data_IF_927755673148
#
_entry.id   IF_927755673148
#
_cell.length_a   1.000
_cell.length_b   1.000
_cell.length_c   1.000
_cell.angle_alpha   90.00
_cell.angle_beta   90.00
_cell.angle_gamma   90.00
#
_symmetry.space_group_name_H-M   'P 1'
#
loop_
_entity.id
_entity.type
_entity.pdbx_description
1 polymer ?
#
# COMPACT_ATOMS: atom_id res chain seq x y z
N UNK A 1 -11.10 12.40 -21.68
CA UNK A 1 -9.69 12.96 -21.76
C UNK A 1 -9.62 14.35 -21.01
N UNK A 2 -9.17 15.23 -19.77
CA UNK A 2 -9.28 16.57 -20.04
C UNK A 2 -9.20 17.65 -20.69
N UNK A 3 -8.24 17.53 -21.51
CA UNK A 3 -7.53 18.04 -23.04
C UNK A 3 -7.42 17.42 -24.27
N UNK A 4 -8.98 17.43 -25.15
CA UNK A 4 -9.05 16.92 -26.13
C UNK A 4 -8.25 17.12 -27.05
N UNK A 5 -7.59 18.61 -27.06
CA UNK A 5 -7.19 19.71 -27.80
C UNK A 5 -6.12 19.52 -27.94
N UNK A 6 -5.29 18.79 -26.99
CA UNK A 6 -3.77 18.55 -26.55
C UNK A 6 -3.14 17.86 -28.02
N UNK A 7 -1.70 18.23 -28.86
CA UNK A 7 -1.48 17.07 -29.53
C UNK A 7 -0.79 16.25 -28.21
N UNK A 8 -0.02 15.54 -29.10
CA UNK A 8 1.05 14.14 -28.57
C UNK A 8 2.06 14.63 -27.56
N UNK A 9 3.30 15.89 -28.02
CA UNK A 9 4.17 16.29 -27.50
C UNK A 9 3.50 17.08 -26.37
N UNK A 10 2.13 17.41 -26.31
CA UNK A 10 1.48 18.77 -25.20
C UNK A 10 1.56 17.97 -24.08
N UNK A 11 0.53 16.73 -24.70
CA UNK A 11 0.37 15.57 -23.32
C UNK A 11 1.89 14.75 -22.84
N UNK A 12 2.26 14.42 -23.47
CA UNK A 12 3.63 14.38 -23.27
C UNK A 12 4.67 15.19 -22.08
N UNK A 13 4.88 16.25 -22.67
CA UNK A 13 5.46 16.98 -21.36
C UNK A 13 4.66 17.59 -20.02
N UNK A 14 3.52 17.91 -20.81
CA UNK A 14 2.62 18.19 -19.19
C UNK A 14 2.60 16.88 -18.17
N UNK A 15 2.09 15.34 -18.94
CA UNK A 15 2.06 14.24 -17.81
C UNK A 15 3.90 14.17 -17.48
N UNK A 16 4.54 14.29 -18.16
CA UNK A 16 5.92 13.88 -17.39
C UNK A 16 6.04 15.05 -16.40
N UNK A 17 5.73 16.24 -16.79
CA UNK A 17 6.08 17.40 -15.05
C UNK A 17 5.02 16.30 -14.17
N UNK A 18 3.71 16.47 -14.49
CA UNK A 18 2.84 16.27 -12.78
C UNK A 18 3.34 14.67 -12.74
N UNK A 19 3.51 13.39 -13.85
CA UNK A 19 3.70 12.64 -13.10
C UNK A 19 5.19 12.66 -12.46
N UNK A 20 6.25 13.19 -12.38
CA UNK A 20 7.70 12.91 -12.15
C UNK A 20 7.13 13.93 -10.95
N UNK A 21 6.43 15.16 -10.61
CA UNK A 21 6.15 15.90 -9.13
C UNK A 21 5.03 14.76 -8.12
N UNK A 22 4.60 14.01 -9.29
CA UNK A 22 3.93 12.89 -8.17
C UNK A 22 4.80 11.65 -7.66
N UNK A 23 5.81 11.60 -8.33
CA UNK A 23 6.91 10.56 -7.47
C UNK A 23 7.76 11.31 -6.86
N UNK A 24 8.10 12.31 -6.88
CA UNK A 24 9.10 13.01 -5.81
C UNK A 24 8.47 13.34 -4.92
N UNK A 25 7.10 13.67 -4.86
CA UNK A 25 6.45 14.12 -3.77
C UNK A 25 5.61 13.11 -2.98
N UNK A 26 5.60 12.14 -3.79
CA UNK A 26 4.93 11.14 -3.18
C UNK A 26 5.72 10.73 -2.18
N UNK A 27 7.14 10.18 -2.84
CA UNK A 27 7.75 9.14 -1.95
C UNK A 27 8.60 10.15 -0.94
N UNK A 28 9.12 11.22 -1.04
CA UNK A 28 9.01 11.61 -0.01
C UNK A 28 7.92 12.39 1.05
N UNK A 29 6.92 12.23 0.84
CA UNK A 29 5.90 11.91 2.10
C UNK A 29 6.07 10.49 2.62
N UNK A 30 6.72 9.56 1.99
CA UNK A 30 6.84 8.43 2.89
C UNK A 30 8.41 8.08 3.30
N UNK A 31 8.99 9.26 3.54
CA UNK A 31 10.36 9.03 4.27
C UNK A 31 10.04 8.75 5.68
N UNK A 32 9.65 10.03 6.24
CA UNK A 32 9.80 9.72 7.77
C UNK A 32 8.50 8.28 8.69
N UNK A 33 7.65 8.24 7.78
CA UNK A 33 6.46 6.54 7.87
C UNK A 33 7.29 5.50 7.74
N UNK A 34 9.11 5.39 6.92
CA UNK A 34 9.41 4.24 6.53
C UNK A 34 10.40 4.43 7.47
N UNK A 35 11.52 5.57 7.80
CA UNK A 35 12.84 5.27 9.03
C UNK A 35 11.73 4.97 9.94
N UNK A 36 10.82 5.33 10.64
CA UNK A 36 9.86 4.74 11.51
C UNK A 36 9.36 3.49 11.37
N UNK A 37 9.45 2.50 10.46
CA UNK A 37 9.37 1.51 10.22
C UNK A 37 10.58 0.15 10.32
N UNK A 38 11.62 1.14 9.78
CA UNK A 38 12.91 0.44 9.42
C UNK A 38 13.91 0.55 10.22
N UNK A 39 14.17 1.54 11.21
CA UNK A 39 14.58 1.89 12.13
C UNK A 39 15.53 2.71 11.77
N UNK A 40 15.53 3.71 10.77
CA UNK A 40 16.25 4.10 9.97
C UNK A 40 17.32 3.79 8.68
N UNK A 41 16.41 2.50 8.07
CA UNK A 41 16.34 2.10 7.03
C UNK A 41 16.90 2.60 5.76
N UNK A 42 17.18 3.63 5.51
CA UNK A 42 17.51 5.10 5.03
C UNK A 42 16.96 4.87 3.33
N UNK A 43 15.33 4.78 3.35
CA UNK A 43 14.92 4.42 1.63
C UNK A 43 13.83 5.15 2.01
N UNK A 44 13.05 5.04 1.13
CA UNK A 44 11.53 5.93 0.84
C UNK A 44 10.84 4.89 -0.03
N UNK A 45 9.47 4.50 0.32
CA UNK A 45 8.69 4.34 -1.14
C UNK A 45 8.62 4.79 -1.93
N UNK A 46 8.55 4.18 -3.43
CA UNK A 46 8.02 4.75 -4.55
C UNK A 46 7.01 4.07 -5.63
N UNK A 47 5.87 3.88 -4.95
CA UNK A 47 5.27 3.18 -5.51
C UNK A 47 4.09 3.57 -6.27
N UNK A 48 2.44 3.14 -5.86
CA UNK A 48 1.49 3.32 -6.40
C UNK A 48 0.13 4.13 -5.47
N UNK A 49 0.52 4.36 -3.99
CA UNK A 49 -0.05 4.51 -3.51
C UNK A 49 0.54 5.47 -2.07
N UNK A 50 1.60 5.66 -2.37
CA UNK A 50 2.63 7.15 -1.39
C UNK A 50 1.90 8.17 -0.45
N UNK A 51 0.57 8.57 -1.27
CA UNK A 51 0.38 9.64 -0.72
C UNK A 51 -1.21 8.94 0.80
N UNK A 52 -1.40 8.00 -0.01
CA UNK A 52 -2.84 7.09 0.69
C UNK A 52 -1.91 6.32 1.62
N UNK A 53 -0.95 5.64 1.58
CA UNK A 53 -0.22 5.02 2.82
C UNK A 53 0.49 5.97 3.98
N UNK A 54 0.95 7.19 3.41
CA UNK A 54 1.27 8.12 4.35
C UNK A 54 -0.27 8.65 5.28
N UNK A 55 -0.94 9.06 4.49
CA UNK A 55 -2.16 9.08 5.02
C UNK A 55 -2.67 8.25 5.85
N UNK A 56 -3.19 7.14 5.52
CA UNK A 56 -3.19 5.76 6.56
C UNK A 56 -2.26 5.59 7.92
N UNK A 57 -1.00 5.78 7.16
CA UNK A 57 0.04 5.56 8.22
C UNK A 57 -0.42 7.02 9.33
N UNK A 58 -0.45 7.99 9.23
CA UNK A 58 -0.45 8.87 10.27
C UNK A 58 -1.78 8.84 10.99
N UNK A 59 -2.78 8.20 10.38
CA UNK A 59 -4.47 7.71 10.87
C UNK A 59 -4.46 6.99 11.88
N UNK A 60 -3.19 5.67 11.38
CA UNK A 60 -3.10 5.14 12.61
C UNK A 60 -3.00 5.18 14.02
N UNK A 61 -1.71 6.52 14.51
CA UNK A 61 -1.90 7.38 14.97
C UNK A 61 -3.00 7.46 16.19
N UNK A 62 -4.48 7.61 15.32
CA UNK A 62 -5.55 8.18 16.24
C UNK A 62 -5.75 6.69 17.58
N UNK A 63 -5.35 5.30 17.07
CA UNK A 63 -6.07 4.33 17.83
C UNK A 63 -4.50 3.97 18.57
N UNK A 64 -3.43 4.83 19.06
CA UNK A 64 -2.41 5.01 19.81
C UNK A 64 -3.61 5.32 21.48
N UNK A 65 -3.36 4.50 22.14
CA UNK A 65 -3.39 4.31 23.54
C UNK A 65 -3.71 5.81 24.33
N UNK A 66 -4.41 6.47 24.84
CA UNK A 66 -4.52 7.61 25.25
C UNK A 66 -4.04 7.58 26.53
N UNK A 67 -4.04 6.55 27.60
CA UNK A 67 -3.69 6.54 28.87
C UNK A 67 -2.44 6.52 28.97
N UNK A 68 -0.97 6.92 27.87
CA UNK A 68 0.16 6.53 27.88
C UNK A 68 0.35 5.21 28.13
N UNK A 69 -0.50 4.01 28.34
CA UNK A 69 -0.13 2.46 27.64
C UNK A 69 0.36 2.55 26.03
N UNK A 70 1.36 1.48 26.00
CA UNK A 70 2.19 1.01 24.67
C UNK A 70 1.30 0.38 23.82
N UNK A 71 1.68 0.91 22.68
CA UNK A 71 0.69 0.38 21.32
C UNK A 71 1.21 -0.92 21.34
N UNK A 72 0.08 -2.19 21.44
CA UNK A 72 -0.07 -3.49 20.98
C UNK A 72 0.09 -3.96 19.62
N UNK A 73 1.27 -3.63 19.40
CA UNK A 73 1.43 -4.14 18.07
C UNK A 73 0.68 -6.03 17.57
N UNK A 74 0.79 -6.33 16.31
CA UNK A 74 0.63 -7.90 16.23
C UNK A 74 1.60 -9.02 16.78
N UNK A 75 2.89 -8.59 16.68
CA UNK A 75 4.02 -9.07 17.47
C UNK A 75 3.72 -9.29 18.97
N UNK A 76 3.17 -8.45 19.61
CA UNK A 76 2.99 -8.41 21.30
C UNK A 76 1.84 -8.91 21.41
N UNK A 77 1.08 -9.28 20.41
CA UNK A 77 -0.39 -10.12 21.44
C UNK A 77 0.15 -11.88 21.64
N UNK A 78 -0.09 -12.11 22.44
CA UNK A 78 -0.04 -12.99 22.70
C UNK A 78 -1.14 -14.00 23.10
N UNK A 79 -1.35 -15.02 22.50
CA UNK A 79 -2.54 -16.00 22.25
C UNK A 79 -2.53 -16.89 23.51
N UNK A 80 -3.50 -17.03 24.05
CA UNK A 80 -3.41 -18.45 25.11
C UNK A 80 -3.97 -19.63 24.44
N UNK A 81 -3.39 -20.79 25.47
CA UNK A 81 -3.89 -22.17 25.02
C UNK A 81 -3.29 -22.52 23.29
N UNK A 82 -4.16 -23.32 22.89
CA UNK A 82 -3.82 -23.88 21.68
C UNK A 82 -4.15 -22.72 20.47
N UNK A 83 -4.69 -21.42 21.08
CA UNK A 83 -4.32 -20.46 20.47
C UNK A 83 -2.75 -19.99 19.71
N UNK A 84 -1.84 -20.25 20.85
CA UNK A 84 -1.04 -19.78 20.97
C UNK A 84 0.62 -20.66 19.73
N UNK A 85 -0.43 -21.29 18.40
CA UNK A 85 0.33 -21.65 17.32
C UNK A 85 0.61 -20.21 16.70
N UNK A 86 -0.46 -19.66 16.80
CA UNK A 86 -0.72 -17.89 15.85
C UNK A 86 0.16 -16.97 16.05
N UNK A 87 1.28 -17.14 17.17
CA UNK A 87 1.99 -16.22 17.72
C UNK A 87 3.19 -16.72 16.46
N UNK A 88 3.37 -17.69 15.88
CA UNK A 88 4.18 -18.40 14.98
C UNK A 88 3.64 -18.04 13.57
N UNK A 89 4.38 -16.76 13.12
CA UNK A 89 4.58 -16.17 11.83
C UNK A 89 3.62 -16.92 10.41
N UNK A 90 4.38 -18.31 10.24
CA UNK A 90 4.65 -18.72 8.85
C UNK A 90 3.31 -19.68 9.25
N UNK A 91 3.24 -20.10 10.47
CA UNK A 91 1.99 -20.80 10.93
C UNK A 91 0.57 -20.12 10.76
N UNK A 92 0.46 -18.83 11.18
CA UNK A 92 -0.46 -18.00 11.61
C UNK A 92 -0.82 -17.90 10.11
N UNK A 93 -0.22 -17.76 9.05
CA UNK A 93 -0.22 -16.84 8.01
C UNK A 93 -0.75 -18.21 6.94
N UNK A 94 0.13 -19.17 6.90
CA UNK A 94 -0.04 -20.17 6.58
C UNK A 94 -2.16 -20.54 6.66
N UNK A 95 -2.46 -20.45 8.08
CA UNK A 95 -4.01 -21.08 8.50
C UNK A 95 -5.14 -19.94 7.78
N UNK A 96 -4.45 -18.65 8.16
CA UNK A 96 -5.34 -17.17 7.59
C UNK A 96 -5.44 -17.40 6.12
N UNK A 97 -4.17 -17.84 5.33
CA UNK A 97 -4.67 -17.93 4.19
C UNK A 97 -5.64 -19.11 3.70
N UNK A 98 -5.05 -20.25 4.38
CA UNK A 98 -5.79 -21.58 4.12
C UNK A 98 -7.02 -21.00 4.29
N UNK A 99 -7.94 -20.86 5.65
CA UNK A 99 -9.12 -20.40 5.44
C UNK A 99 -9.30 -19.05 4.34
N UNK A 100 -9.29 -18.15 4.20
CA UNK A 100 -9.38 -17.15 3.59
C UNK A 100 -9.51 -18.23 1.86
N UNK A 101 -8.35 -18.03 1.25
CA UNK A 101 -8.39 -18.46 -0.02
C UNK A 101 -8.93 -19.89 -0.14
N UNK A 102 -9.31 -20.91 1.15
CA UNK A 102 -9.53 -22.12 0.88
C UNK A 102 -11.06 -22.21 0.82
N UNK A 103 -12.03 -20.58 1.20
CA UNK A 103 -13.40 -20.74 1.38
C UNK A 103 -13.65 -20.14 -0.09
N UNK A 104 -12.90 -19.42 -0.50
CA UNK A 104 -12.76 -19.35 -2.07
C UNK A 104 -13.07 -20.27 -2.90
N UNK A 105 -11.55 -20.87 -3.10
CA UNK A 105 -11.55 -21.98 -4.02
C UNK A 105 -12.47 -22.79 -3.77
N UNK A 106 -12.91 -23.34 -2.57
CA UNK A 106 -13.72 -24.57 -2.30
C UNK A 106 -14.97 -23.93 -2.58
N UNK A 107 -15.62 -22.42 -2.77
CA UNK A 107 -16.71 -22.28 -3.47
C UNK A 107 -16.89 -21.81 -4.60
N UNK A 108 -15.91 -21.82 -5.20
CA UNK A 108 -15.65 -22.12 -7.12
C UNK A 108 -15.58 -22.99 -7.35
N UNK A 109 -15.12 -24.28 -6.64
CA UNK A 109 -15.16 -25.79 -6.91
C UNK A 109 -14.27 -25.86 -8.02
N UNK A 110 -14.07 -27.69 -7.52
CA UNK A 110 -13.19 -28.22 -8.82
C UNK A 110 -13.91 -28.14 -9.80
N UNK A 111 -15.02 -28.59 -10.92
CA UNK A 111 -15.17 -28.26 -11.87
C UNK A 111 -15.18 -27.27 -12.97
N UNK A 112 -15.31 -25.78 -12.19
CA UNK A 112 -14.95 -24.63 -12.63
C UNK A 112 -13.45 -24.33 -12.69
N UNK A 113 -12.81 -24.85 -11.80
CA UNK A 113 -11.16 -24.71 -11.88
C UNK A 113 -10.15 -25.66 -12.67
N UNK A 114 -10.94 -27.12 -13.13
CA UNK A 114 -10.60 -27.94 -14.20
C UNK A 114 -11.29 -26.90 -15.43
N UNK A 115 -12.48 -26.30 -15.71
CA UNK A 115 -12.42 -25.49 -17.39
C UNK A 115 -11.77 -24.38 -17.07
N UNK A 116 -11.38 -23.53 -16.03
CA UNK A 116 -10.28 -22.46 -15.80
C UNK A 116 -8.94 -23.43 -16.55
N UNK A 117 -8.52 -24.39 -16.79
CA UNK A 117 -6.67 -25.27 -16.89
C UNK A 117 -6.31 -24.77 -15.35
N UNK A 118 -6.81 -24.58 -14.40
CA UNK A 118 -6.07 -23.94 -12.94
C UNK A 118 -6.19 -25.21 -12.68
N UNK A 119 -6.18 -25.87 -12.17
CA UNK A 119 -6.43 -27.71 -11.95
C UNK A 119 -6.94 -29.05 -12.74
N UNK A 120 -5.85 -29.87 -13.17
CA UNK A 120 -5.99 -30.84 -14.18
C UNK A 120 -6.92 -32.02 -13.32
N UNK A 121 -8.19 -32.94 -13.96
CA UNK A 121 -9.17 -33.32 -13.79
C UNK A 121 -8.89 -34.46 -12.22
N UNK A 122 -7.32 -34.79 -12.96
CA UNK A 122 -7.01 -36.48 -12.33
C UNK A 122 -6.55 -35.93 -10.56
N UNK A 123 -5.67 -34.60 -10.71
CA UNK A 123 -5.83 -33.87 -9.24
C UNK A 123 -7.10 -33.95 -8.09
N UNK A 124 -6.45 -34.02 -6.92
CA UNK A 124 -7.10 -34.31 -5.30
C UNK A 124 -7.27 -32.66 -4.89
N UNK A 125 -8.51 -32.55 -4.99
CA UNK A 125 -9.56 -30.85 -4.89
C UNK A 125 -8.38 -30.41 -3.18
N UNK A 126 -9.06 -31.45 -2.64
CA UNK A 126 -8.60 -31.59 -0.95
C UNK A 126 -7.09 -30.77 -0.85
N UNK A 127 -6.24 -31.57 -1.46
CA UNK A 127 -4.79 -31.50 -1.30
C UNK A 127 -4.20 -30.11 -2.43
N UNK A 128 -5.17 -30.15 -3.34
CA UNK A 128 -4.73 -28.66 -4.36
C UNK A 128 -5.16 -27.22 -3.44
N UNK A 129 -6.18 -27.50 -3.01
CA UNK A 129 -6.29 -25.81 -2.08
C UNK A 129 -5.29 -26.04 -0.65
N UNK A 130 -4.96 -26.93 -0.15
CA UNK A 130 -4.29 -27.03 0.65
C UNK A 130 -2.35 -26.94 0.28
N UNK A 131 -2.14 -26.90 -0.80
CA UNK A 131 -0.99 -26.87 -1.28
C UNK A 131 -0.63 -25.22 -1.99
N UNK A 132 -1.95 -25.20 -2.17
CA UNK A 132 -2.06 -23.29 -2.77
C UNK A 132 -2.24 -22.47 -1.93
N UNK A 133 -2.85 -22.81 -0.84
CA UNK A 133 -2.90 -21.66 0.31
C UNK A 133 -1.27 -21.95 0.92
N UNK A 134 -1.06 -22.78 1.49
CA UNK A 134 0.47 -22.96 2.03
C UNK A 134 1.66 -22.20 1.15
N UNK A 135 1.64 -22.13 -0.17
CA UNK A 135 2.38 -21.93 -1.06
C UNK A 135 2.65 -20.36 -1.36
N UNK A 136 1.43 -19.75 -0.25
CA UNK A 136 1.46 -18.90 0.10
C UNK A 136 2.55 -17.92 0.60
N UNK A 137 2.45 -18.71 2.36
CA UNK A 137 3.39 -18.58 3.24
C UNK A 137 4.60 -18.59 2.98
N UNK A 138 5.23 -19.53 2.03
CA UNK A 138 6.00 -19.86 1.37
C UNK A 138 6.80 -18.83 0.45
N UNK A 139 6.08 -18.42 -0.41
CA UNK A 139 6.40 -16.91 -1.60
C UNK A 139 6.70 -15.49 -0.38
N UNK A 140 5.71 -14.94 0.42
CA UNK A 140 5.83 -14.04 0.95
C UNK A 140 7.05 -14.21 2.27
N UNK A 141 7.69 -15.13 2.50
CA UNK A 141 8.80 -15.20 3.72
C UNK A 141 10.00 -15.20 2.45
N UNK A 142 9.90 -16.15 1.05
CA UNK A 142 10.95 -15.95 -0.15
C UNK A 142 11.14 -14.46 -0.31
N UNK A 143 9.97 -13.59 -0.58
CA UNK A 143 9.78 -12.57 -0.91
C UNK A 143 10.72 -11.46 0.59
N UNK A 144 10.22 -11.62 1.42
CA UNK A 144 10.94 -11.08 2.57
C UNK A 144 12.08 -11.02 3.01
N UNK A 145 12.82 -12.45 2.50
CA UNK A 145 14.26 -13.04 2.49
C UNK A 145 14.92 -12.41 1.79
N UNK A 146 14.58 -12.12 0.50
CA UNK A 146 15.06 -11.11 -0.56
C UNK A 146 15.59 -9.66 -0.63
N UNK A 147 14.17 -9.67 0.09
CA UNK A 147 14.20 -7.80 0.12
C UNK A 147 14.83 -7.40 0.97
N UNK A 148 15.47 -8.20 2.06
CA UNK A 148 16.21 -7.84 3.45
C UNK A 148 17.59 -7.73 2.86
N UNK A 149 18.13 -8.58 1.85
CA UNK A 149 19.43 -8.44 1.64
C UNK A 149 19.57 -7.19 -0.09
N UNK A 150 18.57 -7.33 -0.96
CA UNK A 150 18.47 -6.20 -1.18
C UNK A 150 18.28 -4.92 -0.90
N UNK A 151 17.45 -4.18 0.14
CA UNK A 151 17.38 -3.04 0.52
C UNK A 151 19.04 -2.52 1.39
N UNK A 152 19.69 -3.62 1.88
CA UNK A 152 21.19 -3.54 2.45
C UNK A 152 22.01 -3.07 1.38
N UNK A 153 22.14 -3.78 0.33
CA UNK A 153 23.21 -3.55 -0.37
C UNK A 153 22.56 -2.26 -1.62
N UNK A 154 21.25 -1.84 -1.58
CA UNK A 154 20.67 -0.48 -2.39
C UNK A 154 21.13 0.46 -1.29
N UNK A 155 20.77 0.26 -0.49
CA UNK A 155 21.13 1.46 0.52
C UNK A 155 22.51 2.20 0.88
N UNK A 156 23.39 1.29 1.20
CA UNK A 156 25.14 1.53 1.05
C UNK A 156 25.33 1.79 -0.11
N UNK A 157 24.96 1.19 -1.40
CA UNK A 157 25.12 1.54 -2.78
C UNK A 157 24.45 3.30 -3.02
N UNK A 158 23.67 3.38 -2.60
CA UNK A 158 23.27 4.75 -2.33
C UNK A 158 23.58 6.21 -2.11
N UNK A 159 24.46 5.51 -1.03
CA UNK A 159 25.57 6.65 -0.04
C UNK A 159 26.56 7.02 -0.68
N UNK A 160 27.12 6.34 -1.98
CA UNK A 160 27.76 6.67 -2.76
C UNK A 160 27.28 7.95 -3.57
N UNK A 161 26.24 7.78 -4.18
CA UNK A 161 25.26 8.62 -5.26
C UNK A 161 25.32 9.64 -3.78
N UNK A 162 24.61 9.90 -3.30
CA UNK A 162 23.85 11.18 -2.20
C UNK A 162 25.38 11.90 -1.82
N UNK A 163 26.38 11.05 -1.45
CA UNK A 163 28.14 11.68 -0.94
C UNK A 163 28.39 12.72 -2.41
N UNK A 164 27.82 11.97 -3.73
CA UNK A 164 28.79 12.77 -4.39
C UNK A 164 28.03 13.46 -5.84
N UNK A 165 27.00 12.75 -6.08
CA UNK A 165 25.87 13.12 -7.00
C UNK A 165 24.53 14.21 -6.95
N UNK A 166 23.97 13.50 -5.61
CA UNK A 166 22.93 13.58 -5.33
C UNK A 166 22.96 14.45 -4.18
N UNK A 167 23.15 15.07 -3.04
CA UNK A 167 23.27 15.31 -1.70
C UNK A 167 22.09 15.72 -1.17
N UNK A 168 22.03 14.00 -0.20
CA UNK A 168 20.30 14.12 0.19
C UNK A 168 19.60 13.60 -0.13
N UNK A 169 20.00 13.16 -1.59
CA UNK A 169 18.56 12.06 -2.07
C UNK A 169 18.59 10.89 -1.14
N UNK A 170 17.76 10.47 -1.54
CA UNK A 170 16.51 8.89 -0.67
C UNK A 170 16.38 8.28 -1.67
N UNK A 171 16.79 6.78 -1.34
CA UNK A 171 16.24 5.83 -2.73
C UNK A 171 14.70 5.83 -2.30
N UNK A 172 13.91 6.32 -3.65
CA UNK A 172 12.66 5.36 -3.26
C UNK A 172 12.32 3.88 -4.27
N UNK A 173 11.97 2.96 -3.53
CA UNK A 173 11.45 1.83 -3.61
C UNK A 173 10.04 0.99 -3.69
N UNK A 174 10.32 -0.76 -3.96
CA UNK A 174 9.12 -1.05 -4.20
C UNK A 174 8.45 -1.08 -2.55
N UNK A 175 6.78 -1.28 -2.65
CA UNK A 175 6.48 -0.99 -1.16
C UNK A 175 6.69 -2.36 -0.69
N UNK A 176 6.88 -3.69 -1.42
CA UNK A 176 7.02 -5.15 -0.89
C UNK A 176 8.08 -4.93 0.25
N UNK A 177 9.05 -4.14 -0.15
CA UNK A 177 10.32 -3.92 0.39
C UNK A 177 10.28 -3.54 1.91
N UNK A 178 9.02 -3.32 2.47
CA UNK A 178 8.63 -2.83 3.76
C UNK A 178 8.06 -3.59 4.12
N UNK A 179 7.43 -5.06 3.59
CA UNK A 179 7.46 -6.10 4.38
C UNK A 179 8.14 -6.78 5.36
N UNK A 180 9.58 -6.88 4.80
CA UNK A 180 10.81 -7.26 5.51
C UNK A 180 10.49 -6.62 7.13
N UNK A 181 10.63 -5.68 7.03
CA UNK A 181 10.27 -4.83 8.62
C UNK A 181 9.52 -4.94 9.17
N UNK A 182 7.68 -5.14 8.55
CA UNK A 182 7.03 -5.20 9.72
C UNK A 182 6.73 -7.04 10.04
N UNK A 183 5.88 -7.03 10.70
CA UNK A 183 5.28 -8.52 11.42
C UNK A 183 4.61 -8.81 9.96
N UNK A 184 5.24 -10.34 9.31
CA UNK A 184 4.16 -11.07 8.35
C UNK A 184 2.60 -10.87 9.18
N UNK A 185 2.13 -11.31 9.85
CA UNK A 185 1.12 -11.08 10.51
C UNK A 185 0.17 -9.97 10.62
N UNK A 186 1.07 -8.88 10.08
CA UNK A 186 0.01 -7.41 10.12
C UNK A 186 -0.06 -7.23 8.52
N UNK A 187 1.03 -7.75 7.68
CA UNK A 187 1.12 -7.82 6.04
C UNK A 187 -0.15 -8.96 5.43
N UNK A 188 -0.17 -10.08 6.47
CA UNK A 188 -1.46 -10.71 6.19
C UNK A 188 -2.68 -10.50 6.70
N UNK A 189 -2.81 -9.62 8.02
CA UNK A 189 -3.99 -9.55 8.25
C UNK A 189 -4.82 -8.06 7.62
N UNK A 190 -3.70 -7.26 7.15
CA UNK A 190 -3.74 -5.83 6.14
C UNK A 190 -4.40 -6.58 4.91
N UNK A 191 -3.89 -7.36 4.34
CA UNK A 191 -4.54 -7.99 2.59
C UNK A 191 -5.85 -8.81 3.00
N UNK A 192 -5.95 -9.42 4.00
CA UNK A 192 -7.03 -10.13 4.65
C UNK A 192 -8.51 -8.73 4.94
N UNK A 193 -7.84 -8.17 5.64
CA UNK A 193 -9.15 -7.00 5.74
C UNK A 193 -9.02 -6.24 4.31
N UNK A 194 -8.31 -5.46 3.86
CA UNK A 194 -8.95 -4.61 2.73
C UNK A 194 -9.42 -5.87 1.48
N UNK A 195 -9.11 -7.02 1.37
CA UNK A 195 -10.03 -8.15 0.53
C UNK A 195 -11.40 -8.14 1.24
N UNK A 196 -12.05 -8.19 2.38
CA UNK A 196 -13.09 -7.86 2.93
C UNK A 196 -13.51 -6.81 2.71
N UNK A 197 -13.27 -5.57 3.06
CA UNK A 197 -13.58 -4.41 2.45
C UNK A 197 -13.72 -4.35 1.11
N UNK A 198 -12.93 -4.46 -0.21
CA UNK A 198 -12.99 -4.77 -1.54
C UNK A 198 -14.49 -5.61 -1.77
N UNK A 199 -14.59 -6.28 -1.14
CA UNK A 199 -15.74 -7.76 -1.45
C UNK A 199 -16.98 -7.12 -1.16
N UNK A 200 -17.04 -6.37 -0.05
CA UNK A 200 -18.25 -5.60 0.48
C UNK A 200 -18.22 -4.97 -0.13
N UNK A 201 -17.73 -3.69 -0.78
CA UNK A 201 -17.99 -3.01 -2.16
C UNK A 201 -18.26 -3.43 -3.26
N UNK A 202 -18.02 -4.32 -3.37
CA UNK A 202 -18.46 -5.27 -4.75
C UNK A 202 -19.60 -5.46 -4.81
N UNK A 203 -20.08 -6.28 -3.52
CA UNK A 203 -21.34 -6.61 -2.96
C UNK A 203 -22.51 -5.38 -3.50
N UNK A 204 -21.77 -4.44 -2.83
CA UNK A 204 -22.73 -2.96 -2.91
C UNK A 204 -22.96 -2.48 -4.39
N UNK A 205 -21.95 -2.71 -4.73
CA UNK A 205 -22.30 -1.99 -6.52
C UNK A 205 -23.03 -3.11 -7.24
N UNK A 206 -23.37 -4.79 -7.04
CA UNK A 206 -23.54 -5.36 -7.93
C UNK A 206 -24.81 -5.30 -7.30
N UNK A 207 -25.72 -5.28 -5.78
CA UNK A 207 -26.76 -4.73 -5.40
C UNK A 207 -27.45 -3.31 -5.73
N UNK A 208 -26.55 -2.14 -5.39
CA UNK A 208 -26.64 -1.17 -5.98
C UNK A 208 -27.38 -0.89 -8.06
N UNK A 209 -27.20 -2.27 -8.68
CA UNK A 209 -27.15 -2.15 -9.44
C UNK A 209 -25.95 -1.06 -10.69
N UNK A 210 -24.92 -0.50 -9.88
CA UNK A 210 -23.55 0.31 -10.60
C UNK A 210 -23.58 -0.05 -12.31
N UNK A 211 -23.65 0.73 -13.00
CA UNK A 211 -23.05 0.86 -14.28
C UNK A 211 -21.89 0.20 -14.31
N UNK A 212 -20.48 0.29 -13.54
CA UNK A 212 -19.51 -0.33 -13.88
C UNK A 212 -19.04 -1.27 -12.71
N UNK A 213 -18.73 -2.59 -12.87
CA UNK A 213 -18.43 -3.44 -11.66
C UNK A 213 -16.79 -3.41 -11.79
N UNK A 214 -16.55 -3.34 -10.43
CA UNK A 214 -14.87 -3.61 -10.45
C UNK A 214 -14.59 -5.32 -9.67
N UNK A 215 -13.69 -6.13 -10.65
CA UNK A 215 -13.28 -7.05 -10.27
C UNK A 215 -12.20 -6.56 -9.33
N UNK A 216 -12.07 -7.60 -8.43
CA UNK A 216 -11.12 -7.62 -7.71
C UNK A 216 -9.67 -7.72 -8.40
N UNK A 217 -8.39 -7.59 -8.43
CA UNK A 217 -6.87 -7.83 -8.42
C UNK A 217 -6.52 -8.23 -7.85
N UNK A 218 -5.90 -9.40 -7.70
CA UNK A 218 -4.46 -9.63 -6.72
C UNK A 218 -4.06 -8.89 -6.38
N UNK A 219 -3.33 -7.95 -7.21
CA UNK A 219 -1.81 -6.88 -7.03
C UNK A 219 -2.52 -5.35 -6.00
N UNK A 220 -3.54 -5.23 -6.37
CA UNK A 220 -4.11 -3.90 -5.85
C UNK A 220 -5.07 -4.51 -4.03
N UNK A 221 -5.64 -5.61 -3.94
CA UNK A 221 -6.06 -6.47 -3.23
C UNK A 221 -4.66 -6.11 -1.96
N UNK A 222 -3.26 -7.08 -2.15
CA UNK A 222 -2.27 -7.57 -1.40
C UNK A 222 -1.53 -6.12 -1.21
N UNK A 223 -0.94 -5.73 -2.18
CA UNK A 223 0.26 -4.84 -1.49
C UNK A 223 0.09 -3.80 -1.57
N UNK A 224 -1.57 -2.55 -1.52
CA UNK A 224 -1.68 -1.51 -0.89
C UNK A 224 -2.23 -2.15 0.36
N UNK A 225 -3.21 -2.69 0.75
CA UNK A 225 -3.22 -3.37 2.29
C UNK A 225 -2.88 -3.72 2.65
N UNK A 226 -1.69 -4.70 2.24
CA UNK A 226 -0.47 -5.41 2.87
C UNK A 226 0.78 -4.51 3.69
N UNK A 227 0.83 -3.39 2.85
CA UNK A 227 1.36 -2.26 3.63
C UNK A 227 0.72 -1.24 4.37
N UNK A 228 -0.76 -1.10 3.84
CA UNK A 228 -1.51 -0.02 4.94
C UNK A 228 -1.47 -0.75 6.51
N UNK A 229 -1.60 -2.14 6.28
CA UNK A 229 -1.76 -3.21 7.12
C UNK A 229 0.16 -2.99 8.29
N UNK A 230 0.84 -2.82 7.64
CA UNK A 230 2.19 -3.04 8.09
C UNK A 230 2.51 -1.70 8.83
N UNK A 231 2.01 -0.26 7.95
CA UNK A 231 2.56 0.76 8.36
C UNK A 231 1.40 1.13 9.47
N UNK A 232 -0.05 1.01 9.75
CA UNK A 232 -0.99 0.82 10.76
C UNK A 232 -0.49 0.13 12.34
N UNK A 233 -0.39 -0.95 11.45
CA UNK A 233 0.43 -2.05 13.15
C UNK A 233 1.72 -1.05 13.70
N UNK A 234 2.68 -0.26 13.17
CA UNK A 234 3.49 0.13 13.65
C UNK A 234 3.08 1.26 14.32
N UNK A 235 2.67 2.06 13.53
CA UNK A 235 2.30 3.23 14.74
C UNK A 235 1.01 3.34 15.28
N UNK A 236 0.20 2.37 15.09
CA UNK A 236 -1.44 2.03 15.57
C UNK A 236 -1.74 0.95 16.26
N UNK A 237 -1.18 -0.17 16.25
CA UNK A 237 -1.49 -1.25 16.99
C UNK A 237 -2.22 -2.21 15.87
N UNK A 238 -2.37 -3.47 16.31
CA UNK A 238 -3.45 -4.36 16.07
C UNK A 238 -4.71 -4.36 15.34
N UNK A 239 -4.91 -2.82 16.28
CA UNK A 239 -6.59 -2.62 15.82
C UNK A 239 -6.19 -1.31 14.55
N UNK A 240 -5.69 -0.57 14.73
CA UNK A 240 -5.50 -0.06 13.20
C UNK A 240 -5.07 -0.67 12.26
N UNK A 241 -4.22 -1.40 12.17
CA UNK A 241 -3.50 -2.97 10.97
C UNK A 241 -5.13 -3.69 10.59
N UNK A 242 -6.29 -3.69 11.37
CA UNK A 242 -7.41 -5.01 11.22
C UNK A 242 -8.29 -3.36 10.60
N UNK A 243 -8.37 -2.53 11.21
CA UNK A 243 -9.43 -1.48 10.80
C UNK A 243 -8.89 -0.48 9.54
N UNK A 244 -8.02 0.15 9.72
CA UNK A 244 -7.57 0.65 8.23
C UNK A 244 -7.91 0.26 7.02
N UNK A 245 -6.82 -0.62 6.75
CA UNK A 245 -7.21 -1.72 5.41
C UNK A 245 -8.55 -1.75 5.27
N UNK A 246 -9.26 -2.25 5.93
CA UNK A 246 -10.58 -2.66 5.29
C UNK A 246 -11.17 -1.49 4.66
N UNK A 247 -10.95 -0.23 5.13
CA UNK A 247 -11.68 1.07 4.63
C UNK A 247 -11.05 1.24 3.45
N UNK A 248 -9.58 1.24 3.12
CA UNK A 248 -9.21 1.52 1.99
C UNK A 248 -9.82 0.59 1.24
N UNK A 249 -9.94 -0.69 1.14
CA UNK A 249 -9.92 -1.56 0.07
C UNK A 249 -11.72 -1.08 -0.11
N UNK A 250 -12.69 -0.46 0.80
CA UNK A 250 -13.71 0.60 0.36
C UNK A 250 -13.48 1.25 -0.54
N UNK A 251 -12.31 2.54 -0.09
CA UNK A 251 -12.29 3.32 -0.85
C UNK A 251 -11.66 3.06 -2.30
N UNK A 252 -10.65 1.92 -2.44
CA UNK A 252 -9.92 0.91 -4.15
C UNK A 252 -11.46 0.55 -4.87
N UNK A 253 -11.74 0.17 -4.21
CA UNK A 253 -13.07 -0.16 -5.39
C UNK A 253 -14.02 0.57 -5.52
N UNK A 254 -14.99 1.54 -4.82
CA UNK A 254 -15.47 2.45 -4.79
C UNK A 254 -15.02 4.01 -5.78
N UNK A 255 -14.00 4.31 -5.33
CA UNK A 255 -13.39 5.26 -6.71
C UNK A 255 -13.01 4.80 -7.56
N UNK A 256 -12.36 3.62 -7.91
CA UNK A 256 -11.97 2.63 -9.14
C UNK A 256 -13.37 2.54 -10.07
N UNK A 257 -14.40 2.37 -9.43
CA UNK A 257 -15.96 2.06 -9.66
C UNK A 257 -16.21 3.83 -10.55
N UNK A 258 -16.24 4.88 -9.60
CA UNK A 258 -16.81 5.73 -10.15
C UNK A 258 -15.68 6.39 -11.13
N UNK A 259 -14.54 6.90 -10.86
CA UNK A 259 -13.53 7.40 -11.50
C UNK A 259 -13.72 6.48 -13.23
N UNK A 260 -13.24 4.97 -12.80
CA UNK A 260 -13.26 4.38 -14.16
C UNK A 260 -14.46 4.80 -15.52
N UNK A 261 -15.71 4.75 -14.62
CA UNK A 261 -16.64 5.21 -14.92
C UNK A 261 -17.12 6.69 -15.74
N UNK A 262 -16.74 7.74 -14.86
CA UNK A 262 -16.54 9.32 -14.83
C UNK A 262 -15.98 9.61 -15.90
N UNK A 263 -14.60 8.82 -16.06
CA UNK A 263 -13.33 9.14 -17.60
C UNK A 263 -13.57 8.36 -18.40
N UNK A 264 -14.79 7.55 -18.53
CA UNK A 264 -14.83 6.71 -19.63
C UNK A 264 -13.59 5.32 -19.94
N UNK A 265 -13.11 5.04 -18.73
CA UNK A 265 -12.14 3.90 -19.06
C UNK A 265 -12.62 2.80 -18.61
N UNK A 266 -14.16 2.40 -17.90
CA UNK A 266 -14.13 0.95 -17.55
C UNK A 266 -14.77 0.05 -19.09
N UNK A 267 -14.99 1.43 -20.02
CA UNK A 267 -15.72 0.66 -21.75
C UNK A 267 -14.56 -0.38 -22.12
N UNK A 268 -13.29 0.38 -21.21
CA UNK A 268 -11.81 -0.64 -21.87
C UNK A 268 -11.59 -1.90 -21.00
N UNK A 269 -11.88 -2.06 -20.21
CA UNK A 269 -11.92 -3.61 -19.27
C UNK A 269 -10.98 -3.48 -18.60
N UNK A 270 -9.58 -1.74 -18.18
CA UNK A 270 -8.81 -2.07 -17.35
C UNK A 270 -8.63 -0.67 -16.56
N UNK A 271 -8.37 -0.75 -15.26
CA UNK A 271 -8.12 0.46 -14.57
C UNK A 271 -7.12 0.29 -13.16
N UNK A 272 -6.22 0.91 -12.92
CA UNK A 272 -4.75 0.35 -12.28
C UNK A 272 -5.53 0.26 -10.59
N UNK A 273 -6.62 0.47 -9.99
CA UNK A 273 -7.33 0.07 -9.10
C UNK A 273 -6.50 0.28 -7.58
N UNK A 274 -4.65 0.62 -7.63
CA UNK A 274 -4.57 1.22 -6.45
C UNK A 274 -4.50 2.13 -5.55
N UNK A 275 -4.37 2.45 -4.38
CA UNK A 275 -5.16 3.53 -3.50
C UNK A 275 -5.33 4.73 -4.18
N UNK A 276 -4.04 5.71 -4.42
CA UNK A 276 -3.77 7.00 -5.28
C UNK A 276 -3.98 6.67 -6.73
N UNK A 277 -4.87 6.05 -7.14
CA UNK A 277 -5.35 6.15 -8.63
C UNK A 277 -6.81 5.82 -8.47
N UNK A 278 -7.09 5.51 -7.31
CA UNK A 278 -8.80 5.75 -6.80
C UNK A 278 -8.87 6.82 -6.24
N UNK A 279 -7.77 7.08 -5.68
CA UNK A 279 -7.70 9.22 -4.97
C UNK A 279 -7.54 10.10 -5.21
N UNK A 280 -6.23 10.31 -5.33
CA UNK A 280 -5.22 11.37 -5.64
C UNK A 280 -5.34 11.72 -6.61
N UNK A 281 -5.37 11.15 -7.83
CA UNK A 281 -5.34 10.88 -9.22
C UNK A 281 -6.69 11.60 -10.19
N UNK A 282 -7.57 10.58 -9.21
CA UNK A 282 -9.09 11.53 -9.61
C UNK A 282 -9.37 12.60 -9.20
N UNK A 283 -8.28 12.94 -8.04
CA UNK A 283 -8.71 14.65 -7.36
C UNK A 283 -8.21 15.42 -8.16
N UNK A 284 -6.75 15.14 -8.93
CA UNK A 284 -5.92 15.74 -9.62
C UNK A 284 -7.31 16.10 -11.41
N UNK A 285 -7.65 15.13 -11.43
CA UNK A 285 -8.62 14.99 -12.76
C UNK A 285 -9.67 16.06 -12.51
N UNK A 286 -10.31 16.21 -11.32
CA UNK A 286 -11.33 16.56 -11.47
C UNK A 286 -10.79 18.77 -11.45
N UNK A 287 -9.40 18.63 -10.68
CA UNK A 287 -9.04 19.85 -10.92
C UNK A 287 -9.03 20.25 -12.14
N UNK A 288 -8.22 19.82 -12.74
CA UNK A 288 -7.69 19.50 -14.10
C UNK A 288 -8.63 20.24 -15.12
N UNK A 289 -10.34 19.03 -15.25
CA UNK A 289 -11.43 19.14 -15.70
C UNK A 289 -11.80 20.31 -15.69
N UNK A 290 -12.15 21.14 -13.96
CA UNK A 290 -12.90 21.66 -14.05
C UNK A 290 -12.16 22.95 -14.26
N UNK A 291 -11.18 23.18 -14.00
CA UNK A 291 -10.08 24.42 -14.48
C UNK A 291 -9.62 25.15 -15.59
N UNK A 292 -9.71 23.76 -16.47
CA UNK A 292 -9.01 23.69 -17.90
C UNK A 292 -7.60 23.86 -17.78
N UNK A 293 -7.08 24.65 -18.29
CA UNK A 293 -5.45 24.68 -18.75
C UNK A 293 -4.95 25.21 -16.98
N UNK A 294 -5.52 26.15 -16.66
CA UNK A 294 -5.30 26.55 -14.93
C UNK A 294 -5.11 25.51 -14.11
N UNK A 295 -6.07 24.76 -14.48
CA UNK A 295 -6.02 23.04 -13.21
C UNK A 295 -4.53 22.71 -13.21
N UNK A 296 -3.95 22.76 -14.34
CA UNK A 296 -2.46 22.16 -14.31
C UNK A 296 -0.94 22.63 -13.68
N UNK A 297 -1.48 23.95 -13.65
CA UNK A 297 -0.65 24.95 -12.46
C UNK A 297 -1.04 24.85 -10.96
N UNK A 298 -2.44 24.41 -10.95
CA UNK A 298 -2.75 24.20 -9.53
C UNK A 298 -2.67 22.52 -8.81
N UNK A 299 -2.41 22.01 -10.02
CA UNK A 299 -2.02 20.82 -9.27
C UNK A 299 -0.43 20.78 -9.12
N UNK A 300 0.47 21.20 -9.76
CA UNK A 300 1.52 21.70 -9.86
C UNK A 300 1.86 22.30 -8.25
N UNK A 301 1.10 23.24 -8.39
CA UNK A 301 1.28 24.15 -6.85
C UNK A 301 1.16 23.03 -5.68
N UNK A 302 -0.13 22.89 -5.79
CA UNK A 302 -0.69 21.73 -4.88
C UNK A 302 0.58 21.11 -4.42
N UNK A 303 1.28 19.88 -5.21
CA UNK A 303 2.32 18.98 -5.39
C UNK A 303 3.38 19.76 -4.81
N UNK A 304 3.96 20.67 -5.41
CA UNK A 304 5.00 21.60 -4.90
C UNK A 304 4.85 22.08 -3.58
N UNK A 305 3.73 22.37 -3.24
CA UNK A 305 3.54 22.93 -1.67
C UNK A 305 4.10 22.18 -0.89
N UNK A 306 3.38 21.07 -0.98
CA UNK A 306 4.05 20.08 -0.10
C UNK A 306 4.76 19.37 0.48
N UNK A 307 6.42 19.66 -0.09
CA UNK A 307 7.14 19.24 0.53
C UNK A 307 7.45 20.66 1.30
N UNK A 308 7.75 21.91 1.15
CA UNK A 308 7.68 23.12 1.21
C UNK A 308 6.86 23.18 2.92
N UNK A 309 5.68 22.29 3.23
CA UNK A 309 5.16 22.62 4.29
C UNK A 309 6.05 21.82 4.97
N UNK A 310 6.10 20.69 4.64
CA UNK A 310 6.86 19.32 5.13
C UNK A 310 8.17 20.02 6.16
N UNK A 311 9.06 20.60 5.54
CA UNK A 311 10.29 21.49 5.64
C UNK A 311 10.27 22.55 6.68
N UNK A 312 8.98 23.47 6.27
CA UNK A 312 8.38 24.42 7.68
C UNK A 312 7.97 24.37 8.50
N UNK A 313 7.26 22.91 9.03
CA UNK A 313 7.12 22.17 10.06
C UNK A 313 7.78 21.84 11.44
N UNK A 314 9.31 21.12 10.16
CA UNK A 314 10.44 20.49 11.00
C UNK A 314 11.53 20.86 9.89
N UNK A 315 11.93 22.19 10.28
CA UNK A 315 13.41 22.12 9.37
C UNK A 315 14.12 21.88 9.35
N UNK A 316 14.84 21.74 10.97
CA UNK A 316 15.76 21.10 11.64
C UNK A 316 15.66 19.36 11.41
N UNK A 317 14.75 18.69 11.54
CA UNK A 317 14.43 17.48 11.47
C UNK A 317 14.24 16.57 10.26
N UNK A 318 13.92 17.60 8.90
CA UNK A 318 13.40 17.42 7.78
C UNK A 318 14.89 16.61 6.92
N UNK A 319 16.00 16.52 7.37
CA UNK A 319 17.14 15.99 6.58
C UNK A 319 18.39 15.23 7.38
N UNK A 320 17.63 15.31 8.74
CA UNK A 320 18.09 14.40 9.76
C UNK A 320 17.39 13.19 10.15
N UNK A 321 16.31 12.98 9.76
CA UNK A 321 15.60 11.52 9.24
C UNK A 321 16.28 10.48 8.87
N UNK A 322 16.61 10.87 7.91
CA UNK A 322 17.68 9.98 7.14
C UNK A 322 19.17 10.26 7.11
N UNK A 323 19.25 11.10 7.78
CA UNK A 323 20.83 11.38 7.62
C UNK A 323 21.78 10.56 9.00
N UNK A 324 20.70 11.25 10.17
CA UNK A 324 21.02 10.27 11.55
C UNK A 324 19.62 10.78 12.18
N UNK A 325 18.91 9.28 11.92
CA UNK A 325 17.88 8.54 12.42
C UNK A 325 17.68 8.39 13.94
N UNK A 326 19.51 8.52 14.90
CA UNK A 326 19.27 8.12 16.01
C UNK A 326 18.94 9.58 16.80
N UNK A 327 20.25 10.33 16.34
CA UNK A 327 19.66 11.60 16.85
C UNK A 327 18.34 11.93 16.47
N UNK A 328 17.54 12.06 15.57
CA UNK A 328 16.64 12.19 15.40
C UNK A 328 15.38 11.82 16.23
N UNK A 329 15.56 10.92 16.90
CA UNK A 329 14.78 9.89 17.87
C UNK A 329 14.90 10.51 19.00
N UNK A 330 16.13 11.22 19.17
CA UNK A 330 15.99 11.65 20.37
C UNK A 330 15.95 13.24 20.81
N UNK A 331 15.22 14.29 19.50
CA UNK A 331 14.98 14.82 19.62
C UNK A 331 13.70 15.54 19.46
N UNK A 332 13.12 14.41 18.57
CA UNK A 332 11.88 14.60 18.17
C UNK A 332 10.90 13.37 18.58
N UNK A 333 11.20 12.24 18.99
CA UNK A 333 10.66 11.02 19.04
C UNK A 333 10.48 10.87 20.63
N UNK A 334 11.49 11.59 21.57
CA UNK A 334 11.11 11.48 23.12
C UNK A 334 10.00 12.35 23.18
N UNK A 335 8.39 11.39 23.36
CA UNK A 335 7.13 11.55 24.54
C UNK A 335 6.62 10.51 23.53
#
# INVERSE_FOLDING_TARGET
FCYPMMGRWQVLVIMSIILGLYWAVGSNLTIGICQDLTDGGGFAVAHQQMFGLTFFAKLAEKFKPKDGKEVKRMEDVQLPGWLSIFNENMVSTSILMLLFFGIILAVLGKPYLVQLKALKPDKNFFFYIVETCLNFAVYLTILQLGVRTFVGELTESFQGISNTILPGAVPGIDIAATFAFGSPNASTIGFLSGAIGQFLMITLLILLKSPTIVIAGFIPVFFDNAAIGVFANNRGGYKAALVLPFFSGIIQVAGSAVFATWIGLSRFGGYLGMLDWATVWPGFTIIMKLLGFAGIAVVIAILLAIPQLQYRRNPEGYFMQVEDYEQYKEKFQKN
#
